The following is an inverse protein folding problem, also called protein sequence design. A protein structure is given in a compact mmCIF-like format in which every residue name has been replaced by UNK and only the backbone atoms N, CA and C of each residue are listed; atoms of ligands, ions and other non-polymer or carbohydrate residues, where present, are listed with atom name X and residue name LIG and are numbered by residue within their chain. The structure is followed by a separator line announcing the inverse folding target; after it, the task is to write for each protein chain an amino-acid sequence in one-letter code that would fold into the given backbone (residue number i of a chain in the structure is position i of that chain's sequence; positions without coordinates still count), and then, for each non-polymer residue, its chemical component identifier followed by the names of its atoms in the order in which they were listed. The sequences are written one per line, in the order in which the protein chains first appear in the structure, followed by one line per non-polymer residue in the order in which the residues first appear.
data_IF_406980525048
#
_entry.id   IF_406980525048
#
_cell.length_a   1.000
_cell.length_b   1.000
_cell.length_c   1.000
_cell.angle_alpha   90.00
_cell.angle_beta   90.00
_cell.angle_gamma   90.00
#
_symmetry.space_group_name_H-M   'P 1'
#
loop_
_entity.id
_entity.type
_entity.pdbx_description
1 polymer ?
#
# COMPACT_ATOMS: atom_id res chain seq x y z
N UNK A 1 -13.30 -5.51 -2.59
CA UNK A 1 -12.76 -4.63 -1.19
C UNK A 1 -12.25 -3.77 -2.55
N UNK A 2 -12.81 -2.30 -2.31
CA UNK A 2 -11.34 -1.03 -3.14
C UNK A 2 -10.75 -0.19 -2.60
N UNK A 3 -9.85 -0.17 -2.99
CA UNK A 3 -8.92 0.55 -2.47
C UNK A 3 -7.93 1.37 -3.07
N UNK A 4 -7.71 2.47 -2.84
CA UNK A 4 -7.14 3.07 -3.30
C UNK A 4 -5.16 3.46 -3.41
N UNK A 5 -5.08 2.98 -4.28
CA UNK A 5 -3.53 3.05 -4.43
C UNK A 5 -2.49 3.87 -4.66
N UNK A 6 -1.62 4.01 -4.10
CA UNK A 6 -0.80 5.56 -4.12
C UNK A 6 0.85 4.78 -4.30
N UNK A 7 1.80 5.61 -5.56
CA UNK A 7 2.82 5.01 -5.35
C UNK A 7 3.89 5.88 -5.13
N UNK A 8 4.95 5.61 -4.56
CA UNK A 8 6.18 6.39 -4.08
C UNK A 8 7.60 6.05 -4.69
N UNK A 9 8.13 6.88 -5.10
CA UNK A 9 9.43 6.76 -5.87
C UNK A 9 10.21 6.59 -5.22
N UNK A 10 11.19 5.67 -5.18
CA UNK A 10 12.37 5.60 -4.03
C UNK A 10 13.22 5.18 -4.51
N UNK A 11 14.49 5.52 -4.32
CA UNK A 11 15.71 5.42 -5.30
C UNK A 11 16.89 5.08 -3.71
N UNK A 12 17.49 3.94 -4.13
CA UNK A 12 18.59 3.52 -3.77
C UNK A 12 20.37 3.54 -4.48
N UNK A 13 21.59 3.41 -3.48
CA UNK A 13 22.67 3.77 -4.48
C UNK A 13 23.50 2.68 -3.72
N UNK A 14 24.02 1.67 -4.55
CA UNK A 14 24.84 1.08 -3.75
C UNK A 14 26.33 1.43 -3.44
N UNK A 15 26.55 1.59 -2.58
CA UNK A 15 28.03 2.38 -1.79
C UNK A 15 28.99 1.57 -2.53
N UNK A 16 29.33 0.29 -2.76
CA UNK A 16 30.27 -0.47 -3.41
C UNK A 16 29.84 -0.33 -5.06
N UNK A 17 29.67 -0.18 -5.66
CA UNK A 17 29.26 0.14 -7.42
C UNK A 17 29.23 1.04 -7.68
N UNK A 18 28.56 2.35 -6.82
CA UNK A 18 28.54 3.34 -7.28
C UNK A 18 26.45 3.61 -7.68
N UNK A 19 26.06 2.44 -8.06
CA UNK A 19 24.77 2.51 -8.90
C UNK A 19 23.31 2.61 -8.57
N UNK A 20 22.87 3.66 -8.94
CA UNK A 20 21.69 3.99 -8.15
C UNK A 20 20.47 3.02 -8.86
N UNK A 21 19.56 3.21 -7.98
CA UNK A 21 18.19 1.46 -8.47
C UNK A 21 17.13 2.63 -8.12
N UNK A 22 16.20 2.65 -8.81
CA UNK A 22 14.96 3.08 -8.91
C UNK A 22 13.83 1.94 -8.50
N UNK A 23 12.96 2.28 -7.57
CA UNK A 23 12.07 1.33 -7.48
C UNK A 23 10.74 2.05 -6.71
N UNK A 24 9.40 1.54 -6.89
CA UNK A 24 8.62 2.36 -6.58
C UNK A 24 8.09 1.12 -5.40
N UNK A 25 7.32 2.10 -4.20
CA UNK A 25 6.36 1.66 -3.19
C UNK A 25 5.23 1.76 -3.48
N UNK A 26 4.50 0.83 -2.87
CA UNK A 26 3.14 1.09 -2.90
C UNK A 26 1.99 1.31 -1.72
N UNK A 27 0.88 2.12 -1.90
CA UNK A 27 0.42 2.32 -0.35
C UNK A 27 -0.98 2.48 -0.54
N UNK A 28 -2.12 2.14 0.63
CA UNK A 28 -3.14 2.84 0.53
C UNK A 28 -3.83 3.05 2.12
N UNK A 29 -4.60 3.83 2.10
CA UNK A 29 -5.21 4.32 3.33
C UNK A 29 -6.55 3.26 3.94
N UNK A 30 -6.50 3.44 4.85
CA UNK A 30 -7.53 2.41 5.35
C UNK A 30 -7.82 3.13 6.65
N UNK A 31 -9.54 3.04 7.32
CA UNK A 31 -10.32 3.56 8.08
C UNK A 31 -10.73 2.52 8.92
N UNK A 32 -9.97 2.44 10.08
CA UNK A 32 -10.83 2.25 11.14
C UNK A 32 -12.38 2.15 11.33
N UNK A 33 -13.26 1.20 11.51
CA UNK A 33 -14.45 1.53 11.46
C UNK A 33 -15.51 2.29 12.85
N UNK A 34 -14.04 1.85 13.77
CA UNK A 34 -15.18 2.09 15.44
C UNK A 34 -14.12 3.20 16.01
N UNK A 35 -12.53 3.65 15.67
CA UNK A 35 -11.89 5.31 15.97
C UNK A 35 -12.16 6.47 15.01
N UNK A 36 -12.89 5.84 13.73
CA UNK A 36 -12.66 6.87 12.12
C UNK A 36 -11.08 7.38 12.10
N UNK A 37 -9.62 6.59 12.51
CA UNK A 37 -8.65 7.21 12.45
C UNK A 37 -8.13 6.08 11.31
N UNK A 38 -7.28 6.92 10.12
CA UNK A 38 -6.79 6.67 8.84
C UNK A 38 -5.41 6.01 9.79
N UNK A 39 -5.42 4.92 8.93
CA UNK A 39 -4.15 4.30 8.45
C UNK A 39 -3.36 3.79 7.15
N UNK A 40 -2.46 3.82 7.52
CA UNK A 40 -1.45 4.18 6.01
C UNK A 40 -0.72 2.48 6.11
N UNK A 41 -0.77 1.54 5.03
CA UNK A 41 -0.39 0.23 4.92
C UNK A 41 0.05 0.19 4.11
N UNK A 42 0.75 -0.39 3.74
CA UNK A 42 2.43 -0.83 3.00
C UNK A 42 1.85 -1.69 1.91
N UNK A 43 1.22 -1.66 0.66
CA UNK A 43 0.89 -2.62 -0.38
C UNK A 43 2.03 -3.26 -0.96
N UNK A 44 1.98 -4.64 -1.26
CA UNK A 44 2.89 -5.45 -1.74
C UNK A 44 2.03 -6.25 -2.48
N UNK A 45 2.21 -6.52 -3.81
CA UNK A 45 1.45 -7.02 -4.58
C UNK A 45 2.41 -8.37 -5.17
N UNK A 46 1.77 -9.72 -4.87
CA UNK A 46 2.51 -11.09 -5.79
C UNK A 46 2.84 -10.74 -6.76
N UNK A 47 3.89 -11.54 -7.32
CA UNK A 47 4.71 -11.51 -8.85
C UNK A 47 3.34 -12.48 -9.54
N UNK A 48 2.61 -12.87 -9.37
CA UNK A 48 1.75 -13.56 -10.07
C UNK A 48 0.29 -12.52 -10.75
N UNK A 49 0.46 -11.82 -9.55
CA UNK A 49 -0.61 -10.70 -10.12
C UNK A 49 -0.28 -9.61 -10.32
N UNK A 50 1.23 -9.36 -10.10
CA UNK A 50 1.71 -7.81 -10.72
C UNK A 50 1.58 -6.73 -9.89
N UNK A 51 1.70 -5.46 -10.06
CA UNK A 51 1.21 -4.39 -9.56
C UNK A 51 0.87 -3.74 -10.41
N UNK A 52 0.28 -2.06 -10.16
CA UNK A 52 -0.55 -1.00 -11.33
C UNK A 52 0.78 -0.70 -11.45
N UNK A 53 0.87 0.17 -12.86
CA UNK A 53 1.74 0.84 -13.46
C UNK A 53 1.99 2.10 -12.24
N UNK A 54 3.01 2.20 -12.12
CA UNK A 54 3.16 3.59 -10.97
C UNK A 54 3.33 4.46 -11.86
N UNK A 55 3.26 4.81 -12.92
CA UNK A 55 2.89 6.15 -13.91
C UNK A 55 1.02 6.73 -13.53
N UNK A 56 0.09 5.26 -13.56
CA UNK A 56 -1.54 5.27 -13.67
C UNK A 56 -1.68 5.19 -12.33
N UNK A 57 -0.76 5.56 -11.01
CA UNK A 57 -1.31 6.03 -9.43
C UNK A 57 -1.38 7.31 -9.72
N UNK A 58 -2.17 7.66 -8.90
CA UNK A 58 -2.97 6.90 -7.79
C UNK A 58 -4.13 6.40 -8.44
N UNK A 59 -4.13 5.24 -8.68
CA UNK A 59 -5.68 4.82 -9.43
C UNK A 59 -6.42 4.30 -8.13
N UNK A 60 -7.65 3.61 -8.66
CA UNK A 60 -8.47 2.62 -7.43
C UNK A 60 -8.49 1.37 -7.95
N UNK A 61 -8.46 0.04 -7.19
CA UNK A 61 -8.08 -0.93 -7.69
C UNK A 61 -9.24 -1.71 -6.77
N UNK A 62 -10.05 -2.95 -7.66
CA UNK A 62 -10.98 -4.05 -6.79
C UNK A 62 -9.91 -5.20 -6.22
N UNK A 63 -10.45 -5.90 -5.06
CA UNK A 63 -9.84 -7.43 -4.89
C UNK A 63 -10.45 -7.53 -4.28
N UNK A 64 -10.70 -9.04 -4.62
CA UNK A 64 -11.90 -10.19 -4.87
C UNK A 64 -11.46 -10.50 -3.20
N UNK A 65 -12.64 -10.89 -2.48
CA UNK A 65 -12.31 -10.98 -0.96
C UNK A 65 -11.18 -12.41 -0.97
N UNK A 66 -10.79 -12.65 0.15
CA UNK A 66 -9.83 -13.10 0.31
C UNK A 66 -8.82 -13.30 -0.15
N UNK A 67 -8.71 -12.31 -1.04
CA UNK A 67 -7.08 -11.85 -1.67
C UNK A 67 -6.38 -11.04 -1.17
N UNK A 68 -6.64 -10.19 -0.53
CA UNK A 68 -5.75 -9.63 0.56
C UNK A 68 -4.95 -9.62 1.71
N UNK A 69 -4.34 -9.94 2.32
CA UNK A 69 -4.00 -10.29 3.78
C UNK A 69 -2.84 -9.31 4.28
N UNK A 70 -3.92 -8.60 5.43
CA UNK A 70 -2.68 -7.68 6.34
C UNK A 70 -2.64 -8.14 7.56
N UNK A 71 -0.97 -8.13 7.73
CA UNK A 71 0.00 -8.37 8.92
C UNK A 71 0.52 -6.71 9.09
N UNK A 72 1.08 -7.34 10.51
CA UNK A 72 1.73 -6.48 11.47
C UNK A 72 3.04 -7.07 11.30
N UNK A 73 4.42 -5.90 11.08
CA UNK A 73 5.57 -6.06 11.56
C UNK A 73 5.99 -5.17 12.50
N UNK A 74 6.67 -5.63 13.24
CA UNK A 74 7.45 -4.85 14.31
C UNK A 74 8.72 -4.43 13.89
N UNK A 75 8.74 -3.13 14.34
CA UNK A 75 10.43 -2.89 14.05
C UNK A 75 11.12 -1.82 14.95
N UNK A 76 12.36 -1.49 15.29
CA UNK A 76 12.54 -0.39 16.05
C UNK A 76 13.38 0.79 15.34
N UNK A 77 12.57 1.80 15.61
CA UNK A 77 13.37 2.92 14.54
C UNK A 77 14.41 3.65 15.48
N UNK A 78 15.21 4.90 14.27
CA UNK A 78 16.15 5.47 15.13
C UNK A 78 16.29 5.69 16.74
N UNK A 79 15.23 5.70 17.18
CA UNK A 79 15.01 6.74 18.53
C UNK A 79 14.95 5.28 19.64
N UNK A 80 15.10 4.08 19.05
CA UNK A 80 14.93 2.92 19.94
C UNK A 80 14.00 2.59 20.28
N UNK A 81 12.34 2.99 20.04
CA UNK A 81 11.33 3.18 20.44
C UNK A 81 10.73 1.87 19.14
N UNK A 82 9.78 1.06 20.22
CA UNK A 82 9.34 -0.05 19.22
C UNK A 82 7.91 0.21 18.48
N UNK A 83 8.25 0.24 17.23
CA UNK A 83 6.82 0.67 16.44
C UNK A 83 6.47 -0.56 15.55
N UNK A 84 5.45 -0.35 14.96
CA UNK A 84 4.23 -1.56 14.06
C UNK A 84 4.07 -0.61 13.39
N UNK A 85 4.09 -1.47 12.30
CA UNK A 85 3.77 -0.75 10.51
C UNK A 85 3.08 -1.74 9.90
N UNK A 86 1.59 -1.95 9.39
CA UNK A 86 1.09 -2.70 8.28
C UNK A 86 1.11 -2.65 7.28
N UNK A 87 1.23 -3.72 6.97
CA UNK A 87 1.85 -4.50 5.68
C UNK A 87 0.13 -5.31 4.66
N UNK A 88 0.00 -5.08 3.68
CA UNK A 88 -0.77 -5.81 2.95
C UNK A 88 -0.12 -6.51 1.59
N UNK A 89 -0.56 -7.79 1.58
CA UNK A 89 -0.03 -8.73 0.76
C UNK A 89 -1.47 -8.93 -0.23
N UNK A 90 -1.58 -8.55 -1.69
CA UNK A 90 -2.26 -8.72 -2.79
C UNK A 90 -2.04 -9.84 -3.72
N UNK A 91 -3.02 -10.89 -3.97
CA UNK A 91 -2.95 -12.16 -4.44
C UNK A 91 -3.07 -11.80 -6.08
N UNK A 92 -4.41 -11.17 -5.85
CA UNK A 92 -5.35 -10.66 -7.17
C UNK A 92 -6.12 -9.73 -7.11
N UNK A 93 -6.04 -8.68 -8.14
CA UNK A 93 -6.55 -7.67 -8.59
C UNK A 93 -6.92 -7.08 -9.37
N UNK A 94 -8.09 -6.23 -9.99
CA UNK A 94 -8.08 -5.63 -10.88
C UNK A 94 -8.16 -4.34 -11.00
N UNK A 95 -8.03 -3.14 -12.19
CA UNK A 95 -8.50 -2.06 -12.25
C UNK A 95 -9.57 -1.31 -12.24
N UNK A 96 -9.50 -0.55 -10.95
CA UNK A 96 -11.58 -0.37 -11.28
C UNK A 96 -11.45 1.70 -11.46
N UNK A 97 -10.51 1.90 -11.85
CA UNK A 97 -10.62 3.01 -12.24
C UNK A 97 -9.44 4.31 -11.79
N UNK A 98 -9.32 5.33 -12.45
CA UNK A 98 -8.26 6.42 -11.98
C UNK A 98 -8.82 6.74 -10.85
N UNK A 99 -7.43 7.44 -10.09
CA UNK A 99 -7.91 8.13 -8.73
C UNK A 99 -8.80 9.45 -8.44
N UNK A 100 -9.87 9.93 -7.92
CA UNK A 100 -10.53 10.75 -7.86
C UNK A 100 -10.14 11.27 -6.57
N UNK A 101 -10.37 12.09 -6.14
CA UNK A 101 -10.00 12.72 -4.66
C UNK A 101 -11.52 13.22 -4.06
N UNK A 102 -11.80 11.94 -3.40
CA UNK A 102 -13.16 12.30 -2.85
C UNK A 102 -13.19 12.16 -1.08
N UNK A 103 -13.92 12.01 -0.64
CA UNK A 103 -14.20 11.67 1.05
C UNK A 103 -13.40 10.32 1.39
N UNK A 104 -13.11 10.16 2.16
CA UNK A 104 -13.22 8.57 2.71
C UNK A 104 -14.06 7.42 3.05
N UNK A 105 -14.58 8.32 2.89
CA UNK A 105 -16.38 7.54 2.49
C UNK A 105 -16.65 6.87 1.23
N UNK A 106 -15.85 7.10 0.29
CA UNK A 106 -15.47 6.36 -0.54
C UNK A 106 -14.72 5.39 -0.85
N UNK A 107 -14.04 4.89 0.00
CA UNK A 107 -13.46 4.01 0.12
C UNK A 107 -13.87 3.01 1.12
N UNK A 108 -13.74 1.25 1.00
CA UNK A 108 -14.25 0.86 1.66
C UNK A 108 -13.31 0.27 2.94
N UNK A 109 -13.79 0.50 4.25
CA UNK A 109 -13.15 0.31 5.77
C UNK A 109 -12.71 -1.01 5.54
N UNK A 110 -11.42 -1.76 5.64
CA UNK A 110 -10.88 -2.22 6.29
C UNK A 110 -11.72 -3.04 7.71
N UNK A 111 -12.12 -4.48 7.78
CA UNK A 111 -13.11 -4.66 9.34
C UNK A 111 -12.64 -4.41 10.69
N UNK A 112 -11.58 -2.90 10.80
CA UNK A 112 -10.86 -2.95 11.58
C UNK A 112 -11.67 -1.81 12.74
#
# INVERSE_FOLDING_TARGET
MKLAIFSKKRQTTDSETGKSRTFYTYLTTLVNKVSGEPLTVQVKFREACGAPDPDLCPCFIEVPQGKANLSWDKYTNDDGEEMEAARMWITEWERAGDYVDHSLDEYDAFGV
#
